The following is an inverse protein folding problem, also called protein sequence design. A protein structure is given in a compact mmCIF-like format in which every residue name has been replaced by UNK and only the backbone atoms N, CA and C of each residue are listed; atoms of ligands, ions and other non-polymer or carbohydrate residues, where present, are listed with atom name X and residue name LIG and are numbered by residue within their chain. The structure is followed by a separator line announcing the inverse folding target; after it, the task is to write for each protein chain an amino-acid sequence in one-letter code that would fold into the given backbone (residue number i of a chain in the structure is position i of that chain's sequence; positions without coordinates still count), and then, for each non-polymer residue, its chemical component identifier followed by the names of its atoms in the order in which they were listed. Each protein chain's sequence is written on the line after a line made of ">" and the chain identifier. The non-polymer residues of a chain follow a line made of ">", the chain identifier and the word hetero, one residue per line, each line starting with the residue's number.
data_IF_628351394082
#
_entry.id   IF_628351394082
#
_cell.length_a   1.000
_cell.length_b   1.000
_cell.length_c   1.000
_cell.angle_alpha   90.00
_cell.angle_beta   90.00
_cell.angle_gamma   90.00
#
_symmetry.space_group_name_H-M   'P 1'
#
loop_
_entity.id
_entity.type
_entity.pdbx_description
1 polymer ?
#
# COMPACT_ATOMS: atom_id res chain seq x y z
N UNK A 1 3.43 7.08 18.07
CA UNK A 1 3.49 7.09 16.95
C UNK A 1 4.19 5.97 15.64
N UNK A 2 3.14 6.07 14.62
CA UNK A 2 3.95 4.39 14.02
C UNK A 2 4.09 5.54 12.17
N UNK A 3 4.68 5.02 11.57
CA UNK A 3 5.06 5.26 10.36
C UNK A 3 4.45 3.69 9.61
N UNK A 4 4.35 3.71 8.15
CA UNK A 4 3.93 2.67 7.47
C UNK A 4 4.64 3.28 5.97
N UNK A 5 5.72 2.51 5.95
CA UNK A 5 6.21 2.98 4.53
C UNK A 5 5.44 1.54 3.58
N UNK A 6 5.29 1.74 2.18
CA UNK A 6 4.79 1.19 1.23
C UNK A 6 5.19 1.20 -0.09
N UNK A 7 5.80 0.04 -0.52
CA UNK A 7 6.73 0.13 -1.97
C UNK A 7 5.22 0.13 -3.00
N UNK A 8 5.29 1.57 -3.62
CA UNK A 8 3.98 1.70 -4.43
C UNK A 8 4.55 0.37 -5.97
N UNK A 9 3.02 -0.33 -5.94
CA UNK A 9 3.35 -1.26 -7.08
C UNK A 9 4.52 -2.05 -7.23
N UNK A 10 4.59 -2.73 -6.04
CA UNK A 10 6.31 -3.05 -6.00
C UNK A 10 7.15 -4.08 -6.85
N UNK A 11 6.02 -5.03 -7.83
CA UNK A 11 6.49 -6.00 -8.48
C UNK A 11 6.69 -5.41 -9.80
N UNK A 12 5.97 -4.24 -10.41
CA UNK A 12 5.82 -4.13 -11.25
C UNK A 12 6.49 -2.58 -11.50
N UNK A 13 7.31 -1.77 -10.14
CA UNK A 13 8.35 -1.17 -9.99
C UNK A 13 9.99 -1.95 -9.65
N UNK A 14 9.80 -3.38 -9.24
CA UNK A 14 11.00 -3.65 -9.99
C UNK A 14 11.56 -4.19 -10.81
N UNK A 15 10.71 -4.82 -11.62
CA UNK A 15 11.01 -4.44 -13.80
C UNK A 15 11.01 -3.52 -13.88
N UNK A 16 10.34 -2.36 -13.73
CA UNK A 16 10.68 -0.96 -14.11
C UNK A 16 12.21 -0.27 -14.10
N UNK A 17 12.48 -0.83 -12.43
CA UNK A 17 14.21 -0.20 -12.11
C UNK A 17 14.87 -0.70 -13.23
N UNK A 18 15.10 -1.88 -14.03
CA UNK A 18 15.92 -2.24 -14.59
C UNK A 18 15.47 -2.24 -16.32
N UNK A 19 14.19 -1.57 -16.50
CA UNK A 19 13.82 -1.92 -17.82
C UNK A 19 13.08 0.16 -17.83
N UNK A 20 13.89 1.12 -17.67
CA UNK A 20 13.49 1.84 -17.64
C UNK A 20 12.25 2.34 -18.79
N UNK A 21 12.13 1.85 -19.91
CA UNK A 21 11.47 2.16 -21.16
C UNK A 21 9.81 1.74 -20.75
N UNK A 22 9.73 1.01 -19.17
CA UNK A 22 8.04 0.48 -19.15
C UNK A 22 7.49 1.37 -17.67
N UNK A 23 8.43 3.19 -18.14
CA UNK A 23 8.31 3.97 -16.72
C UNK A 23 6.72 4.30 -17.61
N UNK A 24 5.34 4.61 -16.95
CA UNK A 24 4.38 5.44 -17.22
C UNK A 24 3.71 4.36 -18.62
N UNK A 25 4.29 3.34 -18.87
CA UNK A 25 3.52 2.03 -19.30
C UNK A 25 2.75 1.11 -18.77
N UNK A 26 1.42 0.78 -19.06
CA UNK A 26 0.64 -0.04 -18.52
C UNK A 26 1.61 -1.69 -18.09
N UNK A 27 2.10 -2.48 -16.49
CA UNK A 27 2.85 -3.32 -16.34
C UNK A 27 1.70 -3.68 -15.85
N UNK A 28 2.02 -5.42 -16.09
CA UNK A 28 1.07 -6.72 -15.09
C UNK A 28 2.56 -7.82 -14.88
N UNK A 29 2.64 -8.08 -13.92
CA UNK A 29 3.34 -9.54 -12.84
C UNK A 29 2.18 -10.70 -13.09
N UNK A 30 2.31 -11.64 -13.54
CA UNK A 30 2.04 -12.99 -13.59
C UNK A 30 2.49 -13.71 -12.26
N UNK A 31 2.14 -14.96 -11.27
CA UNK A 31 2.18 -15.27 -11.23
C UNK A 31 3.00 -16.72 -11.67
N UNK A 32 3.65 -17.42 -10.74
CA UNK A 32 4.30 -18.99 -10.98
C UNK A 32 3.72 -19.60 -12.21
N UNK A 33 4.21 -19.80 -13.58
CA UNK A 33 3.70 -20.86 -14.38
C UNK A 33 2.45 -19.97 -14.95
N UNK A 34 2.63 -18.34 -14.73
CA UNK A 34 2.09 -17.70 -15.88
C UNK A 34 0.59 -17.82 -15.38
N UNK A 35 -0.15 -18.05 -14.44
CA UNK A 35 -1.62 -18.98 -13.96
C UNK A 35 -2.72 -17.06 -14.11
N UNK A 36 -1.99 -15.76 -13.14
CA UNK A 36 -2.60 -15.05 -12.91
C UNK A 36 -1.93 -14.02 -12.50
N UNK A 37 -2.21 -12.96 -12.59
CA UNK A 37 -2.32 -11.15 -12.50
C UNK A 37 -1.74 -11.39 -11.15
N UNK A 38 -0.65 -10.93 -10.62
CA UNK A 38 -0.59 -10.97 -9.28
C UNK A 38 0.17 -9.42 -8.42
N UNK A 39 0.84 -8.86 -9.77
CA UNK A 39 0.73 -7.38 -9.86
C UNK A 39 0.63 -6.28 -10.73
N UNK A 40 -0.03 -4.98 -10.85
CA UNK A 40 -0.24 -4.27 -11.61
C UNK A 40 0.03 -2.54 -11.33
N UNK A 41 0.63 -1.95 -12.60
CA UNK A 41 0.89 -0.45 -12.39
C UNK A 41 -0.02 -0.45 -12.71
N UNK A 42 -0.33 1.29 -12.04
CA UNK A 42 -1.59 2.13 -12.24
C UNK A 42 -1.90 2.24 -13.69
N UNK A 43 -1.45 2.10 -14.41
CA UNK A 43 -1.82 2.10 -16.02
C UNK A 43 -2.50 1.13 -16.13
N UNK A 44 -1.68 -0.02 -15.55
CA UNK A 44 -2.57 -1.07 -16.29
C UNK A 44 -3.64 -1.61 -15.25
N UNK A 45 -4.15 -0.79 -13.87
CA UNK A 45 -5.45 -0.34 -12.92
C UNK A 45 -5.91 0.30 -13.85
N UNK A 46 -5.94 1.16 -14.37
CA UNK A 46 -6.76 1.77 -15.33
C UNK A 46 -7.09 1.09 -17.00
N UNK A 47 -6.30 0.75 -17.35
CA UNK A 47 -6.98 -0.13 -18.21
C UNK A 47 -8.08 -1.25 -18.37
N UNK A 48 -8.74 -1.42 -16.37
CA UNK A 48 -9.23 -2.29 -16.19
C UNK A 48 -8.76 -3.97 -15.87
N UNK A 49 -7.49 -4.08 -15.65
CA UNK A 49 -6.72 -5.55 -15.40
C UNK A 49 -7.34 -5.60 -14.01
N UNK A 50 -8.09 -6.85 -13.51
CA UNK A 50 -8.07 -7.21 -12.25
C UNK A 50 -7.07 -7.26 -11.56
N UNK A 51 -6.91 -7.71 -10.39
CA UNK A 51 -6.01 -8.45 -9.47
C UNK A 51 -6.78 -9.55 -9.49
N UNK A 52 -5.51 -10.92 -9.82
CA UNK A 52 -5.96 -12.09 -9.73
C UNK A 52 -6.62 -12.67 -10.81
N UNK A 53 -6.74 -11.69 -12.06
CA UNK A 53 -7.37 -12.26 -13.04
C UNK A 53 -6.37 -13.11 -14.16
N UNK A 54 -6.89 -14.15 -14.39
CA UNK A 54 -6.68 -15.32 -14.97
C UNK A 54 -5.98 -14.68 -16.71
N UNK A 55 -4.82 -15.13 -16.92
CA UNK A 55 -3.69 -14.69 -17.70
C UNK A 55 -4.28 -15.08 -19.01
N UNK A 56 -5.25 -16.17 -19.43
CA UNK A 56 -5.68 -16.53 -20.73
C UNK A 56 -7.22 -15.62 -21.05
N UNK A 57 -7.67 -15.11 -20.23
CA UNK A 57 -8.69 -13.93 -20.05
C UNK A 57 -8.62 -12.66 -20.08
N UNK A 58 -6.80 -12.40 -20.28
CA UNK A 58 -7.00 -10.52 -20.12
C UNK A 58 -6.19 -10.82 -21.71
N UNK A 59 -5.87 -11.88 -22.51
CA UNK A 59 -4.91 -11.43 -23.52
C UNK A 59 -5.68 -10.07 -24.64
N UNK A 60 -7.09 -9.96 -24.71
CA UNK A 60 -7.12 -9.37 -25.95
C UNK A 60 -7.22 -7.93 -25.48
N UNK A 61 -7.41 -7.60 -23.56
CA UNK A 61 -7.23 -6.16 -23.50
C UNK A 61 -5.39 -6.07 -23.24
N UNK A 62 -4.60 -6.79 -23.01
CA UNK A 62 -3.03 -6.99 -23.24
C UNK A 62 -2.69 -6.26 -24.20
N UNK A 63 -3.16 -7.28 -25.32
CA UNK A 63 -3.13 -6.52 -26.91
C UNK A 63 -3.57 -5.31 -27.36
N UNK A 64 -4.48 -4.81 -26.68
CA UNK A 64 -5.02 -3.72 -26.93
C UNK A 64 -4.55 -2.60 -26.36
N UNK A 65 -4.05 -2.56 -25.19
CA UNK A 65 -3.61 -1.34 -24.33
C UNK A 65 -1.72 -1.80 -24.25
N UNK A 66 -1.32 -2.36 -25.53
CA UNK A 66 0.15 -2.74 -25.23
C UNK A 66 0.68 -2.88 -23.96
N UNK A 67 -0.33 -3.91 -22.97
CA UNK A 67 0.45 -3.75 -21.60
C UNK A 67 1.53 -5.00 -21.52
N UNK A 68 2.73 -4.13 -20.93
CA UNK A 68 3.98 -4.91 -20.78
C UNK A 68 3.58 -5.96 -19.88
N UNK A 69 3.87 -7.49 -19.87
CA UNK A 69 3.60 -8.69 -19.47
C UNK A 69 5.11 -9.41 -18.92
N UNK A 70 5.46 -9.72 -17.33
CA UNK A 70 6.48 -10.18 -16.61
C UNK A 70 6.06 -11.68 -15.97
N UNK A 71 6.58 -12.57 -15.97
CA UNK A 71 6.57 -13.62 -15.05
C UNK A 71 7.19 -13.21 -14.01
N UNK A 72 6.75 -14.05 -12.52
CA UNK A 72 7.01 -13.48 -11.08
C UNK A 72 8.73 -13.69 -11.54
N UNK A 73 9.37 -13.10 -10.58
CA UNK A 73 10.64 -12.99 -10.61
C UNK A 73 11.21 -13.46 -8.77
N UNK A 74 10.71 -13.91 -8.12
CA UNK A 74 10.96 -13.70 -6.53
C UNK A 74 11.86 -13.50 -5.79
N UNK A 75 13.19 -13.80 -6.80
CA UNK A 75 14.53 -13.83 -5.99
C UNK A 75 14.49 -12.20 -6.28
N UNK A 76 14.83 -12.14 -6.97
CA UNK A 76 14.53 -9.95 -7.82
C UNK A 76 13.93 -9.52 -6.56
N UNK A 77 12.44 -9.92 -6.50
CA UNK A 77 11.97 -9.00 -5.21
C UNK A 77 12.41 -9.31 -4.12
N UNK A 78 12.60 -10.31 -3.72
CA UNK A 78 13.27 -10.73 -2.27
C UNK A 78 14.56 -9.88 -2.14
N UNK A 79 15.73 -9.66 -3.22
CA UNK A 79 16.89 -8.66 -3.10
C UNK A 79 16.62 -7.27 -2.94
N UNK A 80 15.62 -7.08 -3.84
CA UNK A 80 15.18 -5.63 -4.22
C UNK A 80 13.88 -4.70 -2.47
N UNK A 81 13.54 -5.73 -2.03
CA UNK A 81 12.58 -5.71 -0.95
C UNK A 81 13.79 -5.70 0.35
N UNK A 82 14.82 -6.16 0.44
CA UNK A 82 16.06 -6.60 1.55
C UNK A 82 16.69 -5.21 1.30
N UNK A 83 16.88 -4.53 0.21
CA UNK A 83 17.66 -2.94 0.09
C UNK A 83 16.95 -2.22 0.82
N UNK A 84 15.22 -2.47 0.22
CA UNK A 84 14.16 -1.21 0.79
C UNK A 84 13.93 -1.27 2.43
N UNK A 85 14.12 -2.24 3.22
CA UNK A 85 14.19 -2.64 4.44
C UNK A 85 15.55 -2.34 5.10
N UNK A 86 16.26 -2.17 4.70
CA UNK A 86 17.94 -2.23 5.20
C UNK A 86 18.00 -0.42 4.88
N UNK A 87 16.89 -0.19 4.12
CA UNK A 87 17.50 1.77 3.83
C UNK A 87 16.31 2.02 5.07
N UNK A 88 14.84 1.89 5.45
CA UNK A 88 14.05 2.04 6.33
C UNK A 88 14.68 1.93 8.08
N UNK A 89 15.44 0.53 8.24
CA UNK A 89 16.26 0.20 9.37
C UNK A 89 17.49 1.15 9.09
N UNK A 90 17.25 2.43 9.12
CA UNK A 90 18.35 3.44 9.53
C UNK A 90 17.68 4.43 10.10
N UNK A 91 16.16 4.84 10.26
CA UNK A 91 15.54 5.81 10.55
C UNK A 91 15.31 5.99 11.85
N UNK A 92 14.80 4.41 12.38
CA UNK A 92 14.50 4.23 13.54
C UNK A 92 14.89 2.82 14.08
N UNK A 93 15.48 2.52 15.53
CA UNK A 93 15.67 1.12 16.16
C UNK A 93 14.24 0.29 16.19
N UNK A 94 13.41 0.74 16.10
CA UNK A 94 11.95 0.21 16.22
C UNK A 94 11.14 -0.02 14.63
N UNK A 95 11.71 -1.25 14.40
CA UNK A 95 11.43 -1.73 12.90
C UNK A 95 10.61 -3.04 12.94
N UNK A 96 9.24 -3.06 11.84
CA UNK A 96 8.79 -4.21 12.01
C UNK A 96 8.19 -4.41 10.25
N UNK A 97 9.38 -5.54 10.00
CA UNK A 97 8.84 -5.90 8.51
C UNK A 97 7.38 -6.88 8.62
N UNK A 98 6.62 -5.86 7.89
CA UNK A 98 5.33 -6.77 7.72
C UNK A 98 5.15 -7.94 6.71
N UNK A 99 5.33 -7.02 5.04
CA UNK A 99 5.53 -7.72 3.89
C UNK A 99 6.92 -8.05 3.97
N UNK A 100 6.63 -8.23 2.10
CA UNK A 100 7.96 -8.06 1.01
C UNK A 100 8.00 -6.31 0.54
N UNK A 101 6.94 -5.85 0.97
CA UNK A 101 6.60 -4.05 0.18
C UNK A 101 6.45 -3.40 2.05
N UNK A 102 6.00 -3.79 2.66
CA UNK A 102 5.88 -3.47 3.53
C UNK A 102 6.37 -3.34 4.83
N UNK A 103 6.73 -2.23 5.76
CA UNK A 103 7.46 -2.56 6.67
C UNK A 103 6.53 -0.93 7.95
N UNK A 104 6.27 -1.35 8.81
CA UNK A 104 6.05 -0.41 9.72
C UNK A 104 7.36 -0.06 10.76
N UNK A 105 7.10 1.35 11.06
CA UNK A 105 8.41 2.31 11.90
C UNK A 105 7.74 2.55 13.17
N UNK A 106 8.53 2.86 14.64
CA UNK A 106 8.44 3.35 15.88
C UNK A 106 8.74 4.78 15.68
N UNK A 107 7.61 5.58 15.36
CA UNK A 107 8.37 7.33 15.49
C UNK A 107 8.22 7.86 16.65
N UNK A 108 7.84 7.54 18.38
CA UNK A 108 7.91 7.70 19.47
C UNK A 108 8.89 8.93 19.53
N UNK A 109 8.68 9.96 20.18
CA UNK A 109 9.66 10.80 20.26
C UNK A 109 10.29 11.42 19.25
N UNK A 110 9.91 11.32 18.00
CA UNK A 110 10.31 12.00 16.86
C UNK A 110 9.26 13.17 16.39
N UNK A 111 10.24 13.87 16.18
CA UNK A 111 9.16 15.68 15.46
C UNK A 111 9.20 15.85 14.39
N UNK A 112 8.65 16.46 13.53
CA UNK A 112 8.36 17.32 12.08
C UNK A 112 8.26 16.06 11.49
N UNK A 113 7.28 15.11 11.84
CA UNK A 113 6.76 14.23 11.18
C UNK A 113 6.99 13.52 9.42
N UNK A 114 5.94 15.11 9.51
CA UNK A 114 5.93 15.71 7.88
C UNK A 114 6.79 15.52 7.08
N UNK A 115 8.49 16.08 7.54
CA UNK A 115 9.35 16.30 6.81
C UNK A 115 10.24 15.20 6.69
N UNK A 116 10.27 14.51 8.19
CA UNK A 116 10.95 13.45 8.46
C UNK A 116 10.47 12.06 7.49
N UNK A 117 9.20 12.09 7.38
CA UNK A 117 8.39 10.85 6.54
C UNK A 117 8.74 11.71 4.60
N UNK A 118 9.05 12.06 4.39
CA UNK A 118 9.68 13.04 3.29
C UNK A 118 10.89 12.57 3.17
N UNK A 119 12.15 12.74 4.14
CA UNK A 119 12.92 12.66 4.23
C UNK A 119 13.49 10.79 4.01
N UNK A 120 12.68 10.16 4.34
CA UNK A 120 12.93 8.87 5.03
C UNK A 120 12.38 8.07 3.14
N UNK A 121 10.89 8.83 2.76
CA UNK A 121 10.58 8.68 1.40
C UNK A 121 11.75 8.68 0.10
N UNK A 122 12.24 10.01 0.50
CA UNK A 122 13.43 10.74 -1.13
C UNK A 122 14.40 9.76 -0.43
N UNK A 123 14.56 9.37 0.40
CA UNK A 123 16.19 8.47 0.82
C UNK A 123 16.37 7.66 0.19
N UNK A 124 14.79 6.33 0.55
CA UNK A 124 14.61 5.19 0.19
C UNK A 124 14.67 5.35 -1.46
N UNK A 125 14.19 6.06 -1.99
CA UNK A 125 13.74 6.25 -3.21
C UNK A 125 15.21 6.41 -4.42
N UNK A 126 15.68 7.48 -3.30
CA UNK A 126 17.23 7.74 -4.22
C UNK A 126 18.10 6.51 -4.69
N UNK A 127 18.26 5.86 -3.00
CA UNK A 127 19.08 4.50 -2.70
C UNK A 127 18.85 3.02 -3.51
N UNK A 128 17.26 3.39 -4.11
CA UNK A 128 17.39 1.56 -4.58
C UNK A 128 15.81 2.27 -5.34
N UNK A 129 16.01 3.46 -6.21
CA UNK A 129 14.84 3.13 -6.88
C UNK A 129 13.57 3.25 -6.71
N UNK A 130 12.57 2.08 -6.33
CA UNK A 130 12.06 2.11 -5.60
C UNK A 130 10.81 3.27 -5.22
N UNK A 131 9.77 3.62 -5.85
CA UNK A 131 8.75 4.36 -5.06
C UNK A 131 8.11 3.73 -4.04
N UNK A 132 8.41 4.76 -3.08
CA UNK A 132 7.77 4.60 -1.75
C UNK A 132 6.30 5.55 -1.38
N UNK A 133 5.46 4.99 -0.47
CA UNK A 133 4.46 6.35 0.21
C UNK A 133 4.69 5.72 1.82
N UNK A 134 4.50 6.99 2.64
CA UNK A 134 4.83 6.37 4.13
C UNK A 134 3.84 7.56 4.70
N UNK A 135 3.06 6.64 5.51
CA UNK A 135 1.75 6.90 6.28
C UNK A 135 2.06 7.38 7.29
N UNK A 136 1.55 7.78 8.48
CA UNK A 136 2.12 8.67 9.76
C UNK A 136 1.18 8.50 10.89
N UNK A 137 1.09 7.61 12.02
CA UNK A 137 -0.62 7.49 12.85
C UNK A 137 -0.40 7.50 13.92
N UNK A 138 -0.94 7.68 14.79
CA UNK A 138 -1.01 6.98 16.32
C UNK A 138 -0.83 5.73 16.59
N UNK A 139 -1.40 5.34 15.75
CA UNK A 139 -1.90 3.56 15.63
C UNK A 139 -1.34 2.62 14.28
N UNK A 140 -0.97 1.41 14.24
CA UNK A 140 -0.75 0.92 12.91
C UNK A 140 -1.82 0.83 11.91
N UNK A 141 -3.09 0.71 12.42
CA UNK A 141 -4.25 0.78 11.83
C UNK A 141 -4.02 2.37 10.71
N UNK A 142 -4.44 3.19 11.43
CA UNK A 142 -4.27 4.79 11.46
C UNK A 142 -3.30 5.27 10.67
N UNK A 143 -2.14 4.30 10.72
CA UNK A 143 -1.04 4.74 9.63
C UNK A 143 -1.03 3.85 8.25
N UNK A 144 -1.79 2.94 8.16
CA UNK A 144 -2.31 1.93 6.76
C UNK A 144 -3.63 2.93 6.28
N UNK A 145 -4.55 3.39 7.24
CA UNK A 145 -5.75 4.38 6.67
C UNK A 145 -4.41 5.94 5.56
N UNK A 146 -3.96 6.49 6.46
CA UNK A 146 -2.33 7.62 6.23
C UNK A 146 -1.89 7.25 4.70
N UNK A 147 -1.29 5.67 4.95
CA UNK A 147 -0.36 5.54 3.56
C UNK A 147 -1.58 5.75 2.48
N UNK A 148 -2.73 4.83 2.22
CA UNK A 148 -3.33 5.09 1.53
C UNK A 148 -4.25 6.31 0.74
N UNK A 149 -4.09 7.26 1.65
CA UNK A 149 -4.24 8.72 1.65
C UNK A 149 -2.95 9.74 0.97
N UNK A 150 -2.01 9.14 1.19
CA UNK A 150 -0.66 9.68 1.00
C UNK A 150 -0.19 9.46 -0.23
N UNK A 151 -0.63 8.81 -1.22
CA UNK A 151 -1.09 8.02 -2.23
C UNK A 151 -1.37 9.05 -3.83
N UNK A 152 -2.01 10.03 -2.97
CA UNK A 152 -2.65 10.97 -3.49
C UNK A 152 -1.80 12.84 -3.45
N UNK A 153 -1.32 12.81 -2.37
CA UNK A 153 -0.42 13.92 -1.71
C UNK A 153 0.97 13.78 -1.32
N UNK A 154 1.96 13.64 -2.50
CA UNK A 154 3.24 13.40 -2.86
C UNK A 154 3.78 12.45 -2.20
N UNK A 155 2.93 11.33 -1.75
CA UNK A 155 3.87 10.13 -1.05
C UNK A 155 3.82 10.06 0.34
N UNK A 156 3.41 11.47 0.79
CA UNK A 156 3.52 11.53 2.77
C UNK A 156 2.67 12.00 2.80
N UNK A 157 1.73 11.40 4.49
CA UNK A 157 0.69 11.68 5.19
C UNK A 157 0.25 11.55 6.27
N UNK A 158 0.62 12.37 7.08
CA UNK A 158 0.98 12.56 8.71
C UNK A 158 -1.11 12.68 9.15
N UNK A 159 -1.34 11.94 9.91
CA UNK A 159 -2.32 12.15 10.59
C UNK A 159 -1.94 11.94 12.56
N UNK A 160 -2.22 13.17 12.82
CA UNK A 160 -2.00 13.38 13.91
C UNK A 160 -3.02 13.88 14.96
N UNK A 161 -3.83 14.63 14.67
CA UNK A 161 -4.60 15.17 15.23
C UNK A 161 -5.93 14.58 15.42
N UNK A 162 -6.61 14.63 16.33
CA UNK A 162 -7.96 14.18 15.78
C UNK A 162 -8.85 14.63 15.02
N UNK A 163 -9.00 16.09 14.64
CA UNK A 163 -9.29 16.53 13.31
C UNK A 163 -8.78 16.26 11.92
N UNK A 164 -7.82 15.68 12.25
CA UNK A 164 -6.97 15.07 10.59
C UNK A 164 -7.54 13.84 10.60
N UNK A 165 -7.36 13.00 12.10
CA UNK A 165 -8.27 11.32 11.87
C UNK A 165 -9.54 11.21 11.29
N UNK A 166 -10.41 12.38 12.13
CA UNK A 166 -11.69 12.06 11.39
C UNK A 166 -12.20 12.58 10.35
N UNK A 167 -11.05 13.24 9.59
CA UNK A 167 -11.37 13.58 8.26
C UNK A 167 -11.07 12.65 7.16
N UNK A 168 -9.89 11.69 7.70
CA UNK A 168 -9.47 10.72 6.81
C UNK A 168 -10.58 9.81 7.06
N UNK A 169 -11.24 9.84 8.25
CA UNK A 169 -12.45 8.77 8.19
C UNK A 169 -13.65 8.50 7.67
N UNK A 170 -14.26 9.40 7.66
CA UNK A 170 -15.37 10.05 7.04
C UNK A 170 -16.12 9.28 6.17
N UNK A 171 -15.08 9.41 4.95
CA UNK A 171 -15.44 8.89 3.68
C UNK A 171 -14.60 7.14 3.53
N UNK A 172 -13.87 7.08 4.46
CA UNK A 172 -13.05 5.70 4.24
C UNK A 172 -13.79 4.59 4.01
N UNK A 173 -13.86 2.98 3.32
CA UNK A 173 -15.00 2.31 3.19
C UNK A 173 -14.28 1.32 4.60
N UNK A 174 -15.59 0.71 5.25
CA UNK A 174 -15.35 0.19 6.31
C UNK A 174 -14.54 -1.49 5.98
N UNK A 175 -14.78 -1.97 4.19
CA UNK A 175 -14.25 -2.90 3.92
C UNK A 175 -12.73 -3.06 3.93
N UNK A 176 -12.30 -1.63 3.40
CA UNK A 176 -10.74 -1.02 3.11
C UNK A 176 -10.07 -1.00 4.65
N UNK A 177 -10.64 -1.00 6.06
CA UNK A 177 -9.96 -1.39 6.99
C UNK A 177 -8.90 -2.21 7.16
N UNK A 178 -7.82 -2.35 7.96
CA UNK A 178 -7.33 -3.11 7.74
C UNK A 178 -7.85 -3.89 9.07
N UNK A 179 -7.79 -5.43 9.22
CA UNK A 179 -8.50 -6.43 9.39
C UNK A 179 -9.67 -6.60 9.50
N UNK A 180 -10.45 -5.60 8.78
CA UNK A 180 -11.95 -5.78 8.21
C UNK A 180 -11.68 -7.43 6.87
N UNK A 181 -11.94 -8.19 7.13
CA UNK A 181 -12.20 -9.00 6.17
C UNK A 181 -13.39 -9.43 5.70
N UNK A 182 -13.90 -9.71 4.46
CA UNK A 182 -14.81 -10.07 3.46
C UNK A 182 -16.14 -10.56 4.46
N UNK A 183 -16.06 -11.26 5.01
CA UNK A 183 -16.91 -11.70 5.80
C UNK A 183 -17.45 -9.84 6.70
N UNK A 184 -16.45 -10.09 7.28
CA UNK A 184 -16.85 -8.89 8.40
C UNK A 184 -17.48 -7.84 7.40
N UNK A 185 -16.70 -7.46 6.57
CA UNK A 185 -17.48 -5.82 5.54
C UNK A 185 -18.91 -6.32 5.48
N UNK A 186 -19.30 -7.70 5.02
CA UNK A 186 -20.95 -7.81 4.57
C UNK A 186 -21.20 -7.86 5.91
N UNK A 187 -21.04 -8.11 6.75
CA UNK A 187 -21.79 -8.28 8.14
C UNK A 187 -21.95 -6.58 8.81
N UNK A 188 -21.02 -5.72 8.76
CA UNK A 188 -21.02 -4.43 8.95
C UNK A 188 -21.86 -3.80 8.11
N UNK A 189 -21.59 -4.04 6.58
CA UNK A 189 -22.62 -2.86 5.89
C UNK A 189 -23.95 -3.53 5.93
N UNK A 190 -24.58 -4.45 5.96
CA UNK A 190 -25.48 -4.91 6.69
C UNK A 190 -26.45 -4.63 7.67
N UNK A 191 -25.66 -4.40 8.59
CA UNK A 191 -26.06 -3.52 9.69
C UNK A 191 -25.91 -1.84 9.69
N UNK A 192 -25.44 -1.41 8.89
CA UNK A 192 -25.72 0.24 8.47
C UNK A 192 -24.49 0.65 8.38
N UNK A 193 -23.14 0.23 8.94
CA UNK A 193 -21.98 0.28 8.82
C UNK A 193 -21.03 0.51 7.70
N UNK A 194 -20.94 1.19 6.80
CA UNK A 194 -20.13 1.57 5.75
C UNK A 194 -18.90 2.53 5.73
N UNK A 195 -18.97 2.76 6.67
CA UNK A 195 -17.04 4.08 6.86
C UNK A 195 -17.09 3.44 8.21
N UNK A 196 -15.20 3.43 8.06
CA UNK A 196 -14.64 3.69 9.13
C UNK A 196 -15.17 4.64 10.66
N UNK A 197 -15.29 5.85 9.98
CA UNK A 197 -15.93 6.74 10.83
C UNK A 197 -17.15 5.85 12.03
N UNK A 198 -18.32 5.81 11.10
CA UNK A 198 -19.68 5.10 11.52
C UNK A 198 -18.80 3.73 12.42
N UNK A 199 -18.06 2.93 12.22
CA UNK A 199 -17.30 1.85 12.96
C UNK A 199 -16.46 2.36 13.94
N UNK A 200 -15.77 3.69 14.28
CA UNK A 200 -15.28 3.84 15.13
C UNK A 200 -16.10 4.59 15.96
N UNK A 201 -17.26 5.09 15.63
CA UNK A 201 -18.46 5.42 16.90
C UNK A 201 -19.22 4.56 17.63
N UNK A 202 -18.78 3.20 16.96
CA UNK A 202 -19.44 2.65 18.02
C UNK A 202 -18.93 2.08 19.27
N UNK A 203 -20.00 1.65 20.04
CA UNK A 203 -19.57 1.47 22.07
C UNK A 203 -18.48 0.08 21.68
N UNK A 204 -17.69 0.00 22.56
CA UNK A 204 -17.02 -1.11 22.49
C UNK A 204 -18.00 -2.39 22.88
N UNK A 205 -18.34 -2.57 23.47
CA UNK A 205 -19.44 -3.49 23.79
C UNK A 205 -20.24 -4.19 22.76
N UNK A 206 -20.88 -2.97 21.90
CA UNK A 206 -20.84 -3.95 20.42
C UNK A 206 -20.37 -4.45 19.57
N UNK A 207 -18.91 -4.30 19.78
CA UNK A 207 -17.70 -4.49 18.78
C UNK A 207 -17.44 -5.79 19.54
N UNK A 208 -17.44 -6.15 20.79
CA UNK A 208 -17.02 -7.12 21.74
C UNK A 208 -18.19 -8.50 21.16
N UNK A 209 -19.67 -7.79 21.14
CA UNK A 209 -20.89 -8.89 21.58
C UNK A 209 -21.09 -9.33 19.81
N UNK A 210 -20.41 -8.18 18.26
CA UNK A 210 -20.10 -8.98 17.56
C UNK A 210 -19.45 -9.40 16.68
#
# INVERSE_FOLDING_TARGET
>A
MFALADCNNFYASCHRLFEPQYNGVPVVVLSNNDGCVIARSDEAKTCGIKMGAPFFKIKDEIAKHNIAVFSSHYTLYGDISARVMTNLARFTPDVEVYSIDECFLGLKGYDCLQNYGKEMRDTVIQHTGIPISVGIAPTKVLAKVANKTSKKHNGVMVLETEEQISKALVDYPVEDLWGVGRQFSHKLIKEGIETAAQFRALPMAWVQAH
#
